data_IF_590322831692
#
_entry.id   IF_590322831692
#
_cell.length_a   1.000
_cell.length_b   1.000
_cell.length_c   1.000
_cell.angle_alpha   90.00
_cell.angle_beta   90.00
_cell.angle_gamma   90.00
#
_symmetry.space_group_name_H-M   'P 1'
#
loop_
_entity.id
_entity.type
_entity.pdbx_description
1 polymer ?
#
# COMPACT_ATOMS: atom_id res chain seq x y z
N UNK A 1 0.07 0.31 -82.31
CA UNK A 1 0.51 -0.87 -81.88
C UNK A 1 2.14 -0.34 -80.84
N UNK A 2 1.56 0.01 -79.76
CA UNK A 2 2.84 0.12 -78.74
C UNK A 2 1.80 -0.86 -77.48
N UNK A 3 2.57 -2.05 -76.96
CA UNK A 3 2.92 -2.52 -75.72
C UNK A 3 3.84 -1.28 -74.79
N UNK A 4 3.22 -1.78 -73.29
CA UNK A 4 3.68 -1.20 -72.10
C UNK A 4 2.82 -1.18 -70.78
N UNK A 5 3.02 -2.35 -70.46
CA UNK A 5 3.87 -2.74 -69.44
C UNK A 5 2.73 -2.70 -67.98
N UNK A 6 2.24 -3.63 -67.13
CA UNK A 6 1.70 -3.54 -66.16
C UNK A 6 2.79 -3.32 -64.30
N UNK A 7 2.30 -2.62 -63.76
CA UNK A 7 2.74 -2.18 -62.62
C UNK A 7 1.76 -1.93 -61.56
N UNK A 8 1.68 -2.88 -61.07
CA UNK A 8 0.38 -3.14 -59.41
C UNK A 8 1.40 -2.26 -58.50
N UNK A 9 0.79 -0.88 -57.68
CA UNK A 9 1.38 -0.58 -56.70
C UNK A 9 -0.13 -0.79 -55.67
N UNK A 10 0.07 -2.18 -54.97
CA UNK A 10 -0.59 -2.24 -53.29
C UNK A 10 0.32 -1.58 -52.59
N UNK A 11 -0.79 -0.37 -51.98
CA UNK A 11 0.05 0.35 -50.76
C UNK A 11 -0.57 -0.03 -49.98
N UNK A 12 0.42 -0.76 -49.70
CA UNK A 12 0.35 -1.17 -47.99
C UNK A 12 0.09 -0.37 -47.09
N UNK A 13 -1.25 -0.18 -46.30
CA UNK A 13 -1.33 0.80 -45.17
C UNK A 13 -0.58 0.36 -43.70
N UNK A 14 0.34 0.30 -43.38
CA UNK A 14 0.93 -0.34 -42.19
C UNK A 14 -0.04 0.53 -41.16
N UNK A 15 -0.69 -0.29 -40.34
CA UNK A 15 -1.37 0.37 -38.97
C UNK A 15 -0.14 -0.26 -38.11
N UNK A 16 0.47 1.55 -37.73
CA UNK A 16 0.99 1.39 -36.64
C UNK A 16 0.01 1.58 -35.66
N UNK A 17 0.35 0.14 -34.86
CA UNK A 17 -0.19 0.42 -33.66
C UNK A 17 0.18 1.06 -32.77
N UNK A 18 -0.05 2.28 -31.90
CA UNK A 18 0.57 3.22 -30.90
C UNK A 18 0.43 1.89 -29.54
N UNK A 19 1.78 0.90 -29.54
CA UNK A 19 1.89 -0.06 -28.40
C UNK A 19 1.87 1.19 -27.25
N UNK A 20 1.30 1.24 -26.16
CA UNK A 20 1.07 1.69 -25.22
C UNK A 20 2.35 0.89 -24.03
N UNK A 21 3.27 1.21 -24.21
CA UNK A 21 4.36 1.17 -23.36
C UNK A 21 3.70 1.09 -21.35
N UNK A 22 2.97 0.24 -21.14
CA UNK A 22 2.99 0.11 -20.17
C UNK A 22 3.87 0.12 -19.17
N UNK A 23 4.65 1.17 -18.21
CA UNK A 23 5.39 1.16 -17.60
C UNK A 23 4.95 0.64 -16.26
N UNK A 24 5.92 -0.69 -16.20
CA UNK A 24 5.48 -1.37 -15.23
C UNK A 24 6.48 -0.38 -13.73
N UNK A 25 5.00 -0.24 -13.10
CA UNK A 25 5.85 0.23 -11.72
C UNK A 25 6.17 -0.40 -10.79
N UNK A 26 7.46 -0.58 -10.37
CA UNK A 26 8.53 -1.42 -9.70
C UNK A 26 7.59 -1.18 -7.86
N UNK A 27 6.99 -2.25 -7.47
CA UNK A 27 6.18 -1.97 -5.90
C UNK A 27 6.92 -2.70 -4.90
N UNK A 28 6.87 -2.36 -4.07
CA UNK A 28 7.34 -2.67 -2.53
C UNK A 28 6.58 -3.37 -1.58
N UNK A 29 6.43 -4.37 -1.31
CA UNK A 29 5.35 -4.54 -0.60
C UNK A 29 5.68 -4.90 1.12
N UNK A 30 5.00 -4.39 1.86
CA UNK A 30 5.46 -4.29 3.37
C UNK A 30 4.43 -5.25 4.31
N UNK A 31 4.62 -5.70 5.22
CA UNK A 31 3.90 -6.57 6.01
C UNK A 31 4.54 -6.32 7.53
N UNK A 32 3.33 -6.47 8.87
CA UNK A 32 3.98 -5.89 9.82
C UNK A 32 2.59 -6.43 10.85
N UNK A 33 3.26 -6.44 12.13
CA UNK A 33 2.35 -7.14 12.87
C UNK A 33 2.42 -6.31 14.41
N UNK A 34 1.39 -6.16 15.00
CA UNK A 34 1.10 -5.31 16.12
C UNK A 34 0.23 -6.40 17.36
N UNK A 35 0.38 -6.49 18.54
CA UNK A 35 -1.04 -6.74 19.49
C UNK A 35 -1.94 -5.64 19.56
N UNK A 36 -3.34 -6.16 19.76
CA UNK A 36 -4.44 -5.34 19.89
C UNK A 36 -5.30 -5.80 21.51
N UNK A 37 -5.26 -4.44 22.26
CA UNK A 37 -5.67 -4.74 23.36
C UNK A 37 -7.14 -5.37 23.36
N UNK A 38 -7.75 -6.35 23.95
CA UNK A 38 -8.90 -7.17 24.40
C UNK A 38 -10.19 -5.92 24.20
N UNK A 39 -9.88 -5.29 24.76
CA UNK A 39 -10.72 -3.86 25.46
C UNK A 39 -10.79 -2.89 24.78
N UNK A 40 -10.70 -2.97 24.07
CA UNK A 40 -9.93 -1.84 22.60
C UNK A 40 -10.40 -2.42 21.22
N UNK A 41 -10.52 -3.53 21.18
CA UNK A 41 -11.13 -4.44 19.91
C UNK A 41 -12.58 -3.96 19.52
N UNK A 42 -13.32 -3.49 19.87
CA UNK A 42 -14.38 -3.01 18.85
C UNK A 42 -14.59 -1.47 18.77
N UNK A 43 -13.76 -0.39 19.67
CA UNK A 43 -13.62 0.45 19.09
C UNK A 43 -12.25 0.60 18.00
N UNK A 44 -11.85 -0.44 17.85
CA UNK A 44 -9.98 0.17 16.72
C UNK A 44 -11.00 -0.28 15.34
N UNK A 45 -11.95 -1.14 15.95
CA UNK A 45 -12.79 -1.61 14.26
C UNK A 45 -13.76 -0.75 13.95
N UNK A 46 -14.56 0.11 14.83
CA UNK A 46 -15.39 1.10 14.55
C UNK A 46 -14.35 2.63 13.80
N UNK A 47 -13.55 2.97 14.26
CA UNK A 47 -12.42 3.56 13.71
C UNK A 47 -12.05 2.97 12.53
N UNK A 48 -11.67 1.62 11.91
CA UNK A 48 -11.34 1.80 11.12
C UNK A 48 -12.28 1.84 9.62
N UNK A 49 -13.76 1.10 10.33
CA UNK A 49 -14.82 0.95 9.42
C UNK A 49 -14.91 2.78 8.75
N UNK A 50 -14.90 3.80 9.88
CA UNK A 50 -15.10 5.23 9.59
C UNK A 50 -13.86 6.13 9.37
N UNK A 51 -12.29 5.30 9.33
CA UNK A 51 -11.06 5.60 8.70
C UNK A 51 -11.20 7.39 8.27
N UNK A 52 -10.69 8.54 8.63
CA UNK A 52 -10.94 9.69 8.43
C UNK A 52 -10.14 9.86 6.98
N UNK A 53 -11.44 10.89 6.34
CA UNK A 53 -11.29 11.14 4.65
C UNK A 53 -9.67 12.15 4.86
N UNK A 54 -9.30 12.24 5.31
CA UNK A 54 -8.23 13.43 5.34
C UNK A 54 -6.85 12.10 5.78
N UNK A 55 -7.02 11.61 6.55
CA UNK A 55 -6.16 10.49 6.82
C UNK A 55 -5.60 9.04 5.66
N UNK A 56 -6.81 8.95 4.52
CA UNK A 56 -6.98 8.25 3.68
C UNK A 56 -6.26 8.95 2.15
N UNK A 57 -6.82 10.45 2.27
CA UNK A 57 -5.95 11.01 1.14
C UNK A 57 -4.22 10.97 1.24
N UNK A 58 -3.85 11.33 2.46
CA UNK A 58 -2.58 11.43 3.38
C UNK A 58 -2.34 10.08 2.48
N UNK A 59 -2.35 9.02 3.04
CA UNK A 59 -2.14 7.36 2.81
C UNK A 59 -1.73 7.49 1.29
N UNK A 60 -2.64 7.69 0.31
CA UNK A 60 -2.51 8.31 -1.15
C UNK A 60 -1.33 8.96 -1.17
N UNK A 61 -1.14 10.19 -1.00
CA UNK A 61 -0.30 10.73 -0.97
C UNK A 61 1.24 10.47 -1.15
N UNK A 62 1.23 9.66 0.32
CA UNK A 62 2.50 9.12 0.38
C UNK A 62 2.90 7.73 -0.22
N UNK A 63 1.71 7.43 -1.72
CA UNK A 63 2.30 6.22 -2.15
C UNK A 63 1.72 5.09 -2.00
N UNK A 64 1.12 5.28 -1.06
CA UNK A 64 0.36 3.76 -0.53
C UNK A 64 -0.82 3.31 -0.81
N UNK A 65 -0.38 2.12 -1.08
CA UNK A 65 -1.97 1.91 -2.00
C UNK A 65 -2.06 0.03 -1.55
N UNK A 66 -3.43 -0.39 -1.89
CA UNK A 66 -3.58 -1.75 -1.33
C UNK A 66 -3.69 -2.39 0.07
N UNK A 67 -3.66 -1.28 0.91
CA UNK A 67 -3.51 -0.98 2.32
C UNK A 67 -4.88 -2.44 2.89
N UNK A 68 -4.39 -3.20 3.51
CA UNK A 68 -5.41 -3.89 4.54
C UNK A 68 -4.94 -4.02 6.01
N UNK A 69 -6.10 -3.97 6.74
CA UNK A 69 -5.16 -4.56 8.60
C UNK A 69 -6.31 -5.94 8.52
N UNK A 70 -5.40 -6.98 8.73
CA UNK A 70 -6.20 -8.16 9.51
C UNK A 70 -6.18 -8.63 10.53
N UNK A 71 -7.37 -8.71 11.51
CA UNK A 71 -7.66 -9.22 12.90
C UNK A 71 -7.47 -10.36 12.95
N UNK A 72 -6.96 -11.04 13.45
CA UNK A 72 -6.82 -12.43 14.30
C UNK A 72 -6.46 -12.59 16.09
N UNK A 73 -7.40 -13.59 16.43
CA UNK A 73 -7.51 -14.19 17.53
C UNK A 73 -6.22 -15.33 17.27
N UNK A 74 -4.70 -15.23 18.17
CA UNK A 74 -3.79 -16.22 18.29
C UNK A 74 -3.95 -16.59 20.07
N UNK A 75 -4.20 -17.89 20.24
CA UNK A 75 -4.20 -18.34 21.67
C UNK A 75 -5.30 -17.25 22.06
N UNK A 76 -4.51 -16.47 23.33
CA UNK A 76 -5.51 -15.77 23.87
C UNK A 76 -5.49 -14.03 24.09
N UNK A 77 -4.59 -14.10 22.82
CA UNK A 77 -4.11 -12.55 22.26
C UNK A 77 -4.77 -12.02 20.99
N UNK A 78 -4.79 -11.08 20.92
CA UNK A 78 -5.32 -10.64 19.51
C UNK A 78 -4.14 -9.73 18.63
N UNK A 79 -4.29 -10.01 17.62
CA UNK A 79 -3.33 -9.44 16.14
C UNK A 79 -3.47 -8.73 15.26
N UNK A 80 -2.86 -7.55 14.72
CA UNK A 80 -2.68 -6.72 13.91
C UNK A 80 -1.73 -7.39 13.06
N UNK A 81 -2.00 -7.91 11.41
CA UNK A 81 -1.29 -7.42 10.60
C UNK A 81 -1.86 -6.59 9.08
N UNK A 82 -0.72 -5.61 9.37
CA UNK A 82 -1.00 -4.80 8.44
C UNK A 82 -0.55 -5.55 6.62
N UNK A 83 -0.77 -4.78 5.70
CA UNK A 83 -0.06 -5.22 4.49
C UNK A 83 -0.34 -3.77 3.72
N UNK A 84 0.73 -3.60 3.02
CA UNK A 84 0.72 -2.22 1.98
C UNK A 84 1.33 -2.43 0.81
N UNK A 85 1.10 -1.94 -0.21
CA UNK A 85 1.84 -2.35 -1.47
C UNK A 85 2.39 -0.29 -1.44
N UNK A 86 3.69 -0.22 -1.76
CA UNK A 86 4.31 1.30 -2.26
C UNK A 86 4.64 1.24 -3.33
N UNK A 87 4.19 2.45 -4.05
CA UNK A 87 4.73 2.72 -5.59
C UNK A 87 5.34 3.97 -5.53
N UNK A 88 5.87 4.54 -4.82
CA UNK A 88 6.61 5.46 -4.83
C UNK A 88 8.12 5.13 -4.79
N UNK A 89 8.82 6.54 -5.18
CA UNK A 89 10.64 6.35 -5.35
C UNK A 89 11.20 6.22 -4.24
N UNK A 90 10.71 7.33 -2.84
CA UNK A 90 11.76 7.45 -2.00
C UNK A 90 10.40 7.12 -0.36
N UNK A 91 10.46 6.38 -0.19
CA UNK A 91 9.91 5.33 0.91
C UNK A 91 10.24 6.36 2.66
N UNK A 92 11.08 6.65 2.21
CA UNK A 92 11.47 7.05 3.50
C UNK A 92 10.98 8.77 3.58
N UNK A 93 11.51 9.36 2.77
CA UNK A 93 10.61 10.75 2.69
C UNK A 93 9.20 10.80 2.72
N UNK A 94 8.40 9.83 1.66
CA UNK A 94 7.35 9.52 1.74
C UNK A 94 6.61 8.93 3.43
N UNK A 95 7.44 8.39 4.67
CA UNK A 95 6.95 7.93 5.74
C UNK A 95 7.28 9.47 6.72
N UNK A 96 7.91 9.83 6.36
CA UNK A 96 8.61 11.36 7.15
C UNK A 96 7.96 12.07 7.02
N UNK A 97 7.01 12.50 5.55
CA UNK A 97 5.66 13.16 5.60
C UNK A 97 4.45 12.96 5.55
N UNK A 98 4.20 11.58 5.86
CA UNK A 98 2.91 11.07 6.76
C UNK A 98 3.34 11.65 8.28
N UNK A 99 4.24 10.99 9.09
CA UNK A 99 4.89 11.11 10.30
C UNK A 99 4.55 12.97 10.92
N UNK A 100 4.92 13.67 9.44
CA UNK A 100 4.85 15.42 9.69
C UNK A 100 3.44 16.08 9.51
N UNK A 101 2.21 15.03 8.92
CA UNK A 101 0.68 15.40 8.71
C UNK A 101 0.14 15.71 10.05
N UNK A 102 -0.91 16.40 10.34
CA UNK A 102 -1.46 16.85 11.89
C UNK A 102 -2.31 15.70 11.95
N UNK A 103 -2.89 15.74 10.70
CA UNK A 103 -4.22 14.93 10.84
C UNK A 103 -4.19 13.29 11.10
N UNK A 104 -2.89 13.02 10.51
CA UNK A 104 -2.02 11.54 10.69
C UNK A 104 -1.96 11.61 12.26
N UNK A 105 -1.47 12.83 12.86
CA UNK A 105 -0.75 12.41 14.14
C UNK A 105 -2.41 12.73 15.14
N UNK A 106 -3.27 13.32 14.52
CA UNK A 106 -4.52 13.43 15.43
C UNK A 106 -4.85 11.71 15.11
N UNK A 107 -5.19 11.10 13.81
CA UNK A 107 -5.81 9.50 14.24
C UNK A 107 -4.68 8.58 14.76
N UNK A 108 -3.22 8.58 15.07
CA UNK A 108 -2.82 7.94 15.91
C UNK A 108 -2.84 7.93 17.42
N UNK A 109 -3.27 9.24 17.67
CA UNK A 109 -3.46 9.08 19.17
C UNK A 109 -5.02 8.76 19.43
N UNK A 110 -5.90 8.21 18.81
CA UNK A 110 -7.18 7.24 18.53
C UNK A 110 -6.65 6.14 18.36
N UNK A 111 -6.03 5.76 17.79
CA UNK A 111 -5.71 4.30 17.40
C UNK A 111 -3.92 3.53 17.84
N UNK A 112 -2.69 4.00 18.43
CA UNK A 112 -2.05 3.85 19.04
C UNK A 112 -2.54 3.12 20.45
N UNK A 113 -3.43 3.50 21.31
CA UNK A 113 -3.72 3.42 22.67
C UNK A 113 -4.64 2.03 22.72
N UNK A 114 -5.04 1.48 21.61
CA UNK A 114 -5.54 0.33 21.02
C UNK A 114 -4.85 -0.84 21.02
N UNK A 115 -3.69 -0.32 20.16
CA UNK A 115 -2.52 -1.26 19.84
C UNK A 115 -1.71 -1.68 21.33
N UNK A 116 -1.21 -2.67 21.33
CA UNK A 116 -0.02 -3.49 22.42
C UNK A 116 1.06 -3.85 20.91
N UNK A 117 1.99 -2.76 21.42
CA UNK A 117 2.98 -3.60 20.43
C UNK A 117 4.44 -4.74 21.25
N UNK A 118 4.46 -5.45 20.07
CA UNK A 118 5.36 -6.57 20.73
C UNK A 118 6.64 -6.07 21.34
N UNK A 119 7.13 -7.11 22.65
CA UNK A 119 8.18 -6.41 23.59
C UNK A 119 9.28 -6.04 22.79
N UNK A 120 9.81 -6.70 21.84
CA UNK A 120 10.92 -5.80 21.38
C UNK A 120 10.83 -4.60 20.91
N UNK A 121 9.73 -4.05 19.87
CA UNK A 121 9.36 -3.10 19.55
C UNK A 121 8.61 -2.42 20.22
N UNK A 122 8.14 -2.18 21.66
CA UNK A 122 7.50 -1.50 22.65
C UNK A 122 9.39 -0.75 23.03
N UNK A 123 9.97 -1.97 23.15
CA UNK A 123 11.39 -1.24 23.92
C UNK A 123 12.25 -0.17 22.58
N UNK A 124 11.75 -0.07 21.85
CA UNK A 124 12.06 0.77 20.42
C UNK A 124 10.93 1.92 20.64
N UNK A 125 10.43 1.83 21.54
CA UNK A 125 9.30 2.98 21.44
C UNK A 125 8.38 3.21 19.90
N UNK A 126 8.28 1.94 19.30
CA UNK A 126 7.68 1.63 17.77
C UNK A 126 6.23 1.31 18.34
N UNK A 127 5.54 0.56 17.35
CA UNK A 127 3.89 0.51 17.49
C UNK A 127 3.79 -0.88 16.82
N UNK A 128 4.58 -1.17 15.73
CA UNK A 128 4.42 -2.13 14.83
C UNK A 128 5.76 -2.82 14.17
N UNK A 129 6.03 -4.35 14.45
CA UNK A 129 7.26 -4.58 14.00
C UNK A 129 6.95 -5.39 12.43
N UNK A 130 7.98 -4.67 11.54
CA UNK A 130 7.97 -5.57 10.24
C UNK A 130 8.22 -6.89 10.08
N UNK A 131 7.75 -7.09 9.06
CA UNK A 131 7.75 -8.63 8.70
C UNK A 131 8.55 -9.10 7.78
N UNK A 132 9.34 -9.97 7.25
CA UNK A 132 10.34 -10.61 6.21
C UNK A 132 9.16 -10.59 5.44
N UNK A 133 9.04 -10.53 4.11
CA UNK A 133 8.33 -11.85 2.89
C UNK A 133 9.54 -12.55 2.26
N UNK A 134 8.59 -13.03 2.72
CA UNK A 134 9.54 -14.65 2.29
C UNK A 134 9.37 -15.41 0.98
N UNK A 135 8.48 -14.71 0.58
CA UNK A 135 7.32 -15.58 -0.48
C UNK A 135 6.71 -14.44 -1.63
N UNK A 136 6.34 -14.40 -2.80
CA UNK A 136 5.78 -13.79 -3.34
C UNK A 136 4.99 -14.64 -5.24
N UNK A 137 4.18 -14.49 -5.53
CA UNK A 137 3.85 -14.88 -6.90
C UNK A 137 2.82 -13.47 -7.34
N UNK A 138 2.68 -13.09 -8.61
CA UNK A 138 1.87 -12.42 -9.26
C UNK A 138 0.73 -13.19 -9.24
#
# INVERSE_FOLDING_TARGET
MKKYILIVFITGLFLTGCKEETKQVDVKRFGSVTGLKPEKLAYYKQLHANAWPSVLKKIKECNIRNYSIYLQKIGDAYYLFSYFEYAGADFDADMKKMADDPETQRWWKETDPCQQPLPETAAKKKIWTDMEQVFHTD
#
